data_IF_471523709874
#
_entry.id   IF_471523709874
#
_cell.length_a   1.000
_cell.length_b   1.000
_cell.length_c   1.000
_cell.angle_alpha   90.00
_cell.angle_beta   90.00
_cell.angle_gamma   90.00
#
_symmetry.space_group_name_H-M   'P 1'
#
loop_
_entity.id
_entity.type
_entity.pdbx_description
1 polymer ?
#
# COMPACT_ATOMS: atom_id res chain seq x y z
N UNK A 1 6.85 12.23 -54.93
CA UNK A 1 5.34 11.38 -54.69
C UNK A 1 5.60 10.02 -54.38
N UNK A 2 6.35 8.64 -55.67
CA UNK A 2 6.42 7.87 -55.54
C UNK A 2 7.33 7.20 -53.87
N UNK A 3 7.79 7.66 -53.63
CA UNK A 3 8.65 7.66 -52.25
C UNK A 3 7.60 7.55 -50.33
N UNK A 4 6.97 8.62 -50.72
CA UNK A 4 5.84 8.64 -49.69
C UNK A 4 5.18 7.74 -49.50
N UNK A 5 4.35 7.01 -50.64
CA UNK A 5 3.29 6.04 -51.03
C UNK A 5 3.77 4.86 -50.47
N UNK A 6 5.40 4.64 -50.77
CA UNK A 6 5.49 3.23 -49.87
C UNK A 6 5.35 2.81 -48.64
N UNK A 7 5.97 4.06 -48.50
CA UNK A 7 6.20 4.02 -46.77
C UNK A 7 4.85 3.77 -45.60
N UNK A 8 3.53 4.90 -46.53
CA UNK A 8 2.41 4.56 -45.87
C UNK A 8 1.71 2.98 -46.17
N UNK A 9 1.59 2.39 -46.70
CA UNK A 9 1.12 0.87 -47.36
C UNK A 9 2.15 -0.10 -46.38
N UNK A 10 3.73 0.13 -46.20
CA UNK A 10 3.95 -0.66 -45.06
C UNK A 10 3.68 -0.41 -43.54
N UNK A 11 2.77 0.67 -43.31
CA UNK A 11 2.94 0.79 -41.66
C UNK A 11 1.49 0.36 -41.35
N UNK A 12 0.63 0.43 -42.77
CA UNK A 12 -0.32 -0.04 -42.68
C UNK A 12 -0.98 -1.60 -42.77
N UNK A 13 0.69 -1.90 -43.25
CA UNK A 13 0.17 -3.52 -43.34
C UNK A 13 0.89 -3.97 -42.04
N UNK A 14 1.63 -3.63 -41.31
CA UNK A 14 2.27 -3.85 -40.08
C UNK A 14 0.76 -3.91 -39.01
N UNK A 15 0.07 -2.91 -38.96
CA UNK A 15 -0.98 -2.82 -37.91
C UNK A 15 -2.02 -3.90 -37.71
N UNK A 16 -2.09 -4.61 -39.62
CA UNK A 16 -3.40 -5.30 -39.72
C UNK A 16 -2.68 -6.55 -39.31
N UNK A 17 -1.28 -6.55 -39.14
CA UNK A 17 -0.99 -8.25 -38.57
C UNK A 17 -0.97 -7.97 -37.25
N UNK A 18 -0.39 -7.10 -36.26
CA UNK A 18 -0.90 -6.78 -35.08
C UNK A 18 -1.99 -7.29 -34.70
N UNK A 19 -3.41 -6.79 -35.03
CA UNK A 19 -4.33 -6.92 -34.83
C UNK A 19 -5.28 -8.10 -34.94
N UNK A 20 -4.30 -8.88 -35.84
CA UNK A 20 -4.95 -10.50 -36.70
C UNK A 20 -4.63 -11.39 -35.26
N UNK A 21 -2.92 -11.41 -35.06
CA UNK A 21 -2.45 -12.16 -33.78
C UNK A 21 -3.38 -11.86 -32.41
N UNK A 22 -3.35 -10.47 -31.73
CA UNK A 22 -4.36 -10.45 -30.70
C UNK A 22 -6.04 -10.94 -30.83
N UNK A 23 -6.50 -11.34 -32.15
CA UNK A 23 -7.60 -11.91 -31.68
C UNK A 23 -7.76 -13.14 -32.18
N UNK A 24 -6.57 -13.87 -32.29
CA UNK A 24 -6.22 -15.14 -31.79
C UNK A 24 -5.83 -15.80 -30.79
N UNK A 25 -4.59 -15.09 -29.73
CA UNK A 25 -4.64 -15.19 -28.78
C UNK A 25 -5.91 -15.53 -27.61
N UNK A 26 -6.52 -14.45 -27.81
CA UNK A 26 -8.53 -14.33 -27.11
C UNK A 26 -9.02 -15.54 -27.55
N UNK A 27 -9.18 -16.21 -28.62
CA UNK A 27 -9.64 -17.26 -29.22
C UNK A 27 -9.36 -18.13 -28.19
N UNK A 28 -8.07 -18.46 -28.02
CA UNK A 28 -7.19 -19.80 -27.54
C UNK A 28 -7.60 -19.82 -26.20
N UNK A 29 -7.40 -18.82 -25.34
CA UNK A 29 -7.65 -18.73 -24.12
C UNK A 29 -9.33 -18.91 -23.04
N UNK A 30 -10.25 -18.74 -23.86
CA UNK A 30 -11.48 -18.48 -24.08
C UNK A 30 -11.90 -20.23 -24.08
N UNK A 31 -11.48 -20.81 -24.56
CA UNK A 31 -11.81 -22.57 -24.81
C UNK A 31 -10.70 -23.48 -23.68
N UNK A 32 -10.38 -22.89 -22.81
CA UNK A 32 -9.72 -23.85 -21.80
C UNK A 32 -10.39 -23.85 -20.09
N UNK A 33 -11.72 -23.04 -20.11
CA UNK A 33 -12.47 -22.59 -18.67
C UNK A 33 -13.63 -22.69 -18.95
N UNK A 34 -14.20 -23.72 -20.06
CA UNK A 34 -15.33 -24.73 -19.76
C UNK A 34 -15.07 -26.28 -19.57
N UNK A 35 -14.23 -27.10 -18.83
CA UNK A 35 -14.02 -28.34 -18.94
C UNK A 35 -13.72 -28.31 -17.42
N UNK A 36 -14.24 -27.91 -16.20
CA UNK A 36 -13.94 -28.80 -14.79
C UNK A 36 -15.03 -27.75 -13.97
N UNK A 37 -16.39 -28.96 -14.39
CA UNK A 37 -17.50 -29.20 -13.41
C UNK A 37 -18.45 -30.16 -13.52
N UNK A 38 -18.24 -31.44 -12.75
CA UNK A 38 -19.02 -32.30 -12.56
C UNK A 38 -18.40 -32.95 -11.09
N UNK A 39 -19.50 -33.45 -10.29
CA UNK A 39 -19.58 -35.23 -9.20
C UNK A 39 -18.24 -34.71 -8.44
N UNK A 40 -18.44 -35.14 -7.19
CA UNK A 40 -19.66 -36.20 -6.34
C UNK A 40 -19.65 -35.35 -4.99
N UNK A 41 -20.60 -35.65 -4.09
CA UNK A 41 -21.14 -35.59 -3.00
C UNK A 41 -21.57 -37.08 -2.48
N UNK A 42 -20.67 -37.19 -1.60
CA UNK A 42 -21.09 -38.34 -0.38
C UNK A 42 -21.36 -38.02 0.64
N UNK A 43 -22.32 -38.09 1.34
CA UNK A 43 -22.91 -38.47 2.63
C UNK A 43 -21.74 -39.55 3.77
N UNK A 44 -21.63 -39.30 4.88
CA UNK A 44 -21.58 -40.35 5.99
C UNK A 44 -21.13 -39.29 7.26
N UNK A 45 -22.43 -39.57 8.04
CA UNK A 45 -22.59 -40.39 9.67
C UNK A 45 -22.12 -39.92 10.50
N UNK A 46 -22.42 -39.51 11.19
CA UNK A 46 -22.16 -39.64 12.99
C UNK A 46 -22.06 -40.90 13.12
N UNK A 47 -21.31 -40.89 14.37
CA UNK A 47 -21.38 -42.37 15.59
C UNK A 47 -20.48 -41.77 16.53
N UNK A 48 -20.80 -42.44 17.76
CA UNK A 48 -20.73 -42.02 19.34
C UNK A 48 -19.56 -42.30 20.27
N UNK A 49 -19.88 -41.76 20.94
CA UNK A 49 -18.56 -40.91 22.18
C UNK A 49 -19.03 -42.49 23.25
N UNK A 50 -17.91 -42.99 23.70
CA UNK A 50 -18.24 -43.38 24.98
C UNK A 50 -16.81 -43.10 26.26
N UNK A 51 -17.85 -42.08 27.37
CA UNK A 51 -17.27 -41.99 28.48
C UNK A 51 -16.63 -42.75 29.34
N UNK A 52 -15.37 -42.20 29.44
CA UNK A 52 -14.83 -43.18 30.82
C UNK A 52 -14.42 -42.49 32.18
N UNK A 53 -14.57 -41.93 32.88
CA UNK A 53 -14.31 -42.12 34.71
C UNK A 53 -13.39 -41.83 34.57
N UNK A 54 -12.90 -40.77 35.84
CA UNK A 54 -11.81 -40.46 36.58
C UNK A 54 -11.37 -41.83 37.61
N UNK A 55 -10.22 -41.66 37.99
CA UNK A 55 -10.07 -42.08 39.73
C UNK A 55 -8.86 -40.91 40.30
N UNK A 56 -9.25 -40.47 41.01
CA UNK A 56 -8.72 -39.30 42.71
C UNK A 56 -7.89 -40.33 43.16
N UNK A 57 -6.76 -39.79 43.40
CA UNK A 57 -5.87 -40.68 44.70
C UNK A 57 -5.13 -39.05 45.22
N UNK A 58 -5.09 -38.68 46.26
CA UNK A 58 -4.31 -38.03 47.55
C UNK A 58 -3.04 -37.56 47.51
N UNK A 59 -2.83 -36.65 47.61
CA UNK A 59 -1.47 -35.83 48.33
C UNK A 59 -0.68 -36.49 49.54
N UNK A 60 0.90 -36.33 49.32
CA UNK A 60 0.86 -36.25 50.83
C UNK A 60 2.15 -34.92 50.37
N UNK A 61 1.22 -33.95 51.71
CA UNK A 61 2.47 -32.69 52.14
C UNK A 61 4.14 -33.42 52.46
N UNK A 62 5.32 -32.47 52.14
CA UNK A 62 6.09 -32.17 52.57
C UNK A 62 7.38 -31.14 52.22
N UNK A 63 7.37 -30.15 52.90
CA UNK A 63 8.58 -29.29 53.54
C UNK A 63 9.47 -28.32 52.66
N UNK A 64 9.51 -27.09 52.63
CA UNK A 64 9.96 -25.87 52.89
C UNK A 64 11.45 -26.05 52.29
N UNK A 65 12.04 -25.49 51.47
CA UNK A 65 13.26 -24.52 51.26
C UNK A 65 13.15 -23.04 50.80
N UNK A 66 13.36 -22.12 51.14
CA UNK A 66 13.27 -20.90 51.09
C UNK A 66 14.86 -20.65 49.65
N UNK A 67 14.13 -19.93 48.94
CA UNK A 67 15.46 -19.32 47.68
C UNK A 67 15.04 -18.41 47.71
N UNK A 68 15.32 -17.28 47.87
CA UNK A 68 15.42 -15.52 48.20
C UNK A 68 15.86 -15.96 46.28
N UNK A 69 14.71 -15.56 45.28
CA UNK A 69 14.98 -14.83 44.01
C UNK A 69 14.57 -13.63 44.35
N UNK A 70 14.86 -12.68 43.68
CA UNK A 70 14.80 -11.28 43.59
C UNK A 70 13.63 -11.43 42.62
N UNK A 71 12.16 -10.85 43.52
CA UNK A 71 11.26 -10.10 42.67
C UNK A 71 11.59 -9.43 41.60
N UNK A 72 11.57 -9.90 40.70
CA UNK A 72 11.86 -8.10 39.27
C UNK A 72 10.41 -8.48 38.81
N UNK A 73 9.61 -8.29 39.65
CA UNK A 73 8.29 -8.26 38.96
C UNK A 73 8.07 -6.75 38.19
N UNK A 74 8.88 -6.93 36.75
CA UNK A 74 8.59 -5.41 35.54
C UNK A 74 6.92 -5.05 35.68
N UNK A 75 6.20 -4.31 35.76
CA UNK A 75 4.75 -4.42 35.37
C UNK A 75 4.79 -4.45 33.85
N UNK A 76 3.55 -4.74 33.57
CA UNK A 76 3.34 -4.92 32.09
C UNK A 76 3.27 -3.20 31.92
N UNK A 77 2.78 -2.25 32.61
CA UNK A 77 3.17 -0.90 32.42
C UNK A 77 4.24 -0.21 32.11
N UNK A 78 5.19 -0.91 33.01
CA UNK A 78 6.30 -0.76 32.65
C UNK A 78 7.22 -0.77 31.41
N UNK A 79 7.15 -2.04 31.06
CA UNK A 79 6.83 -2.79 29.43
C UNK A 79 6.61 -1.74 28.38
N UNK A 80 5.36 -1.46 29.03
CA UNK A 80 4.30 -0.85 28.03
C UNK A 80 5.39 0.88 27.55
N UNK A 81 5.70 1.52 28.51
CA UNK A 81 6.27 2.88 28.25
C UNK A 81 7.47 2.83 27.68
N UNK A 82 8.52 1.63 28.18
CA UNK A 82 9.75 1.47 27.60
C UNK A 82 9.65 1.43 26.37
N UNK A 83 9.04 0.45 25.61
CA UNK A 83 8.68 0.11 24.48
C UNK A 83 7.96 1.30 23.46
N UNK A 84 7.26 2.43 24.29
CA UNK A 84 6.71 3.31 23.70
C UNK A 84 7.76 4.87 23.41
N UNK A 85 8.35 4.83 24.71
CA UNK A 85 9.83 5.33 24.70
C UNK A 85 10.65 5.17 23.20
N UNK A 86 11.27 4.03 23.71
CA UNK A 86 12.14 3.24 22.16
C UNK A 86 11.54 3.63 20.78
N UNK A 87 10.20 3.33 20.85
CA UNK A 87 9.60 3.68 19.26
C UNK A 87 9.75 5.06 19.07
N UNK A 88 9.33 6.11 19.96
CA UNK A 88 9.37 7.63 19.10
C UNK A 88 10.68 8.12 18.70
N UNK A 89 11.93 7.21 19.00
CA UNK A 89 13.42 7.85 18.24
C UNK A 89 13.17 7.13 16.77
N UNK A 90 12.76 5.97 16.39
CA UNK A 90 12.18 5.40 15.25
C UNK A 90 10.87 6.61 14.35
N UNK A 91 11.12 7.36 14.90
CA UNK A 91 10.37 8.50 13.93
C UNK A 91 10.73 9.91 13.59
N UNK A 92 11.69 9.79 12.53
CA UNK A 92 12.36 11.03 12.01
C UNK A 92 12.40 11.51 11.11
N UNK A 93 12.96 12.97 10.84
CA UNK A 93 12.79 13.11 9.40
C UNK A 93 14.59 13.72 9.31
N UNK A 94 14.72 13.49 7.82
CA UNK A 94 16.50 13.97 7.51
C UNK A 94 16.69 14.46 6.36
N UNK A 95 17.69 14.88 6.01
CA UNK A 95 18.10 15.25 5.00
C UNK A 95 18.21 14.40 3.89
N UNK A 96 18.10 14.25 2.96
CA UNK A 96 18.34 12.91 1.80
C UNK A 96 19.88 12.86 1.95
N UNK A 97 20.39 11.11 2.18
CA UNK A 97 21.97 11.02 2.56
C UNK A 97 22.15 11.18 0.91
N UNK A 98 23.37 10.77 0.51
CA UNK A 98 24.03 10.12 -0.85
C UNK A 98 23.65 8.88 -0.74
N UNK A 99 23.74 7.85 -0.09
CA UNK A 99 22.96 5.98 0.05
C UNK A 99 21.32 6.55 -0.99
N UNK A 100 20.51 6.94 -0.13
CA UNK A 100 19.12 7.26 -0.21
C UNK A 100 19.17 7.84 -1.78
N UNK A 101 19.98 8.97 -2.18
CA UNK A 101 19.89 9.67 -3.72
C UNK A 101 20.47 8.62 -4.54
N UNK A 102 21.25 7.74 -4.20
CA UNK A 102 21.81 6.93 -5.34
C UNK A 102 20.68 6.04 -5.83
N UNK A 103 19.85 5.82 -4.68
CA UNK A 103 18.82 4.64 -4.74
C UNK A 103 17.67 5.58 -5.91
N UNK A 104 17.43 6.64 -5.78
CA UNK A 104 16.42 7.37 -6.17
C UNK A 104 16.70 7.49 -7.76
N UNK A 105 18.30 7.58 -8.02
CA UNK A 105 18.94 8.60 -9.15
C UNK A 105 18.09 7.64 -10.77
N UNK A 106 17.77 8.26 -11.61
CA UNK A 106 17.36 7.72 -12.47
C UNK A 106 15.36 6.97 -12.38
N UNK A 107 15.20 6.77 -11.27
CA UNK A 107 13.94 6.24 -10.70
C UNK A 107 13.03 6.98 -10.39
N UNK A 108 12.64 7.75 -9.06
CA UNK A 108 11.68 8.46 -8.88
C UNK A 108 12.45 9.94 -9.28
N UNK A 109 13.79 9.96 -8.71
CA UNK A 109 14.33 11.27 -9.37
C UNK A 109 15.33 11.27 -10.40
N UNK A 110 14.13 11.36 -11.46
CA UNK A 110 14.68 11.21 -13.05
C UNK A 110 15.25 12.45 -13.43
N UNK A 111 16.29 12.00 -14.37
CA UNK A 111 17.17 13.41 -15.53
C UNK A 111 16.76 14.76 -15.36
N UNK A 112 15.70 14.80 -15.48
CA UNK A 112 14.81 15.99 -16.10
C UNK A 112 13.81 16.35 -14.52
N UNK A 113 14.09 16.14 -13.27
CA UNK A 113 13.57 16.27 -12.11
C UNK A 113 14.26 18.09 -11.86
N UNK A 114 12.91 18.72 -11.83
CA UNK A 114 13.63 20.22 -11.75
C UNK A 114 13.41 20.64 -9.93
N UNK A 115 12.39 19.41 -9.02
CA UNK A 115 12.74 19.70 -7.63
C UNK A 115 14.09 19.58 -7.15
N UNK A 116 14.75 20.68 -6.33
CA UNK A 116 16.08 20.31 -5.65
C UNK A 116 16.37 19.39 -5.16
N UNK A 117 16.98 18.66 -4.43
CA UNK A 117 16.90 17.92 -3.67
C UNK A 117 17.37 17.77 -2.27
N UNK A 118 17.37 19.62 -1.75
CA UNK A 118 17.23 19.57 -0.80
C UNK A 118 15.87 20.73 -0.19
N UNK A 119 14.97 20.32 -1.43
CA UNK A 119 13.44 20.43 -1.06
C UNK A 119 13.20 19.17 -0.43
N UNK A 120 13.55 18.26 -0.54
CA UNK A 120 13.25 16.85 -0.03
C UNK A 120 13.96 16.42 1.36
N UNK A 121 12.70 15.68 1.95
CA UNK A 121 13.43 15.24 3.55
C UNK A 121 13.03 13.45 3.55
N UNK A 122 14.03 12.95 3.75
CA UNK A 122 13.64 11.53 4.28
C UNK A 122 13.24 11.65 5.28
N UNK A 123 12.18 10.49 5.87
CA UNK A 123 10.83 10.30 6.43
C UNK A 123 11.01 9.15 6.80
N UNK A 124 11.70 8.28 8.11
CA UNK A 124 11.42 7.34 8.92
C UNK A 124 10.52 6.79 10.26
N UNK A 125 9.23 5.74 9.35
CA UNK A 125 8.65 5.77 10.88
C UNK A 125 8.22 4.69 10.60
N UNK A 126 7.20 4.50 11.90
CA UNK A 126 6.77 2.84 12.09
C UNK A 126 5.51 3.01 11.75
N UNK A 127 5.09 1.74 11.61
CA UNK A 127 3.11 1.47 11.31
C UNK A 127 3.16 0.11 11.51
N UNK A 128 1.72 -0.02 11.95
CA UNK A 128 1.65 -1.31 11.85
C UNK A 128 0.72 -2.39 10.71
N UNK A 129 0.94 -3.52 10.70
CA UNK A 129 0.87 -4.28 9.14
C UNK A 129 -0.45 -4.51 9.37
N UNK A 130 -0.95 -5.33 8.37
CA UNK A 130 -2.14 -6.03 8.46
C UNK A 130 -1.82 -7.81 9.13
N UNK A 131 -0.39 -8.11 9.27
CA UNK A 131 -0.09 -8.74 9.93
C UNK A 131 -0.47 -8.72 11.60
N UNK A 132 -0.41 -7.35 11.93
CA UNK A 132 -0.94 -6.67 13.40
C UNK A 132 0.33 -6.83 13.71
N UNK A 133 1.59 -6.57 13.41
CA UNK A 133 2.94 -6.49 13.97
C UNK A 133 3.72 -5.18 13.58
N UNK A 134 4.57 -4.60 14.31
CA UNK A 134 4.99 -3.31 14.17
C UNK A 134 6.10 -3.39 12.97
N UNK A 135 6.47 -2.47 11.56
CA UNK A 135 7.21 -2.31 11.16
C UNK A 135 7.88 -1.79 10.84
N UNK A 136 9.09 -0.77 10.18
CA UNK A 136 9.61 -0.22 9.52
C UNK A 136 9.00 0.77 8.05
N UNK A 137 8.90 1.91 7.86
CA UNK A 137 8.89 2.49 6.89
C UNK A 137 9.79 4.09 6.61
N UNK A 138 9.32 3.87 5.22
CA UNK A 138 10.26 5.10 4.39
C UNK A 138 9.51 5.40 3.70
N UNK A 139 9.65 7.15 3.52
CA UNK A 139 8.95 8.27 2.49
C UNK A 139 10.11 9.06 2.45
N UNK A 140 9.62 9.82 1.14
CA UNK A 140 10.40 10.80 0.83
C UNK A 140 9.28 11.64 0.27
N UNK A 141 9.46 13.15 1.13
CA UNK A 141 8.63 13.73 0.60
C UNK A 141 8.86 15.75 0.57
N UNK A 142 8.34 16.30 0.35
CA UNK A 142 8.94 17.91 0.47
C UNK A 142 8.78 18.45 1.47
N UNK A 143 10.24 19.13 1.90
CA UNK A 143 10.38 19.76 3.12
C UNK A 143 9.10 20.88 4.30
N UNK A 144 8.51 21.09 3.04
CA UNK A 144 7.08 21.96 3.02
C UNK A 144 5.94 21.25 4.06
N UNK A 145 5.94 19.85 3.96
CA UNK A 145 4.93 18.99 4.70
C UNK A 145 5.66 17.67 5.58
N UNK A 146 6.58 17.81 5.33
CA UNK A 146 7.77 16.90 5.92
C UNK A 146 7.03 16.76 7.63
N UNK A 147 6.70 17.62 8.87
CA UNK A 147 6.96 17.73 9.87
C UNK A 147 4.98 17.16 10.19
N UNK A 148 3.74 17.59 9.46
CA UNK A 148 2.68 16.97 9.25
C UNK A 148 2.79 15.81 8.97
N UNK A 149 3.49 14.88 7.65
CA UNK A 149 3.40 13.85 7.44
C UNK A 149 4.26 13.02 8.18
N UNK A 150 5.08 13.19 9.12
CA UNK A 150 5.27 12.82 10.64
C UNK A 150 4.69 12.80 11.61
N UNK A 151 3.61 13.71 11.87
CA UNK A 151 2.98 13.99 13.03
C UNK A 151 1.62 12.46 12.44
N UNK A 152 1.05 12.90 11.50
CA UNK A 152 0.08 12.31 10.69
C UNK A 152 0.70 10.31 10.99
N UNK A 153 1.69 9.98 10.63
CA UNK A 153 1.95 8.94 10.97
C UNK A 153 2.55 8.38 11.98
N UNK A 154 3.11 9.26 12.61
CA UNK A 154 2.54 8.73 14.86
C UNK A 154 1.24 8.75 14.98
N UNK A 155 0.46 9.58 14.75
CA UNK A 155 -0.83 9.33 15.08
C UNK A 155 -1.67 8.13 14.80
N UNK A 156 -1.65 7.67 13.08
CA UNK A 156 -2.00 6.64 12.76
C UNK A 156 -1.19 5.20 13.65
N UNK A 157 0.36 5.54 14.22
CA UNK A 157 0.57 4.22 14.62
C UNK A 157 0.12 4.11 16.11
N UNK A 158 -0.40 4.84 16.59
CA UNK A 158 -0.48 5.15 18.39
C UNK A 158 -2.30 4.86 18.40
N UNK A 159 -2.30 5.17 17.00
CA UNK A 159 -3.90 4.17 17.24
C UNK A 159 -4.07 2.72 16.60
N UNK A 160 -2.73 2.27 16.27
CA UNK A 160 -3.25 1.35 15.68
C UNK A 160 -3.46 1.04 14.34
N UNK A 161 -3.70 2.06 14.09
CA UNK A 161 -3.70 2.24 12.22
C UNK A 161 -3.21 1.50 11.11
N UNK A 162 -3.82 0.31 10.90
CA UNK A 162 -3.28 -0.52 9.73
C UNK A 162 -3.13 -0.13 8.75
N UNK A 163 -1.46 -0.46 8.35
CA UNK A 163 -0.81 0.12 7.00
C UNK A 163 -0.08 -0.97 6.73
N UNK A 164 -0.81 -1.50 5.32
CA UNK A 164 0.33 -3.14 4.97
C UNK A 164 1.59 -2.43 4.61
N UNK A 165 2.21 -1.49 3.76
CA UNK A 165 3.57 -1.49 3.46
C UNK A 165 3.78 0.16 3.15
N UNK A 166 4.93 0.58 3.82
CA UNK A 166 5.18 2.06 3.53
C UNK A 166 6.81 1.84 3.16
N UNK A 167 6.96 2.26 1.51
CA UNK A 167 8.75 1.89 0.48
C UNK A 167 8.60 3.08 -0.06
N UNK A 168 9.94 3.25 -0.44
CA UNK A 168 10.07 4.37 -0.75
C UNK A 168 9.59 3.16 -2.51
N UNK A 169 9.09 4.10 -3.39
CA UNK A 169 8.80 3.58 -4.94
C UNK A 169 10.12 3.58 -5.48
N UNK A 170 11.16 3.58 -5.14
CA UNK A 170 12.15 3.06 -5.97
C UNK A 170 13.01 1.80 -5.41
N UNK A 171 11.79 1.18 -5.04
CA UNK A 171 12.04 -0.18 -4.80
C UNK A 171 10.76 -0.89 -5.59
N UNK A 172 10.33 -0.40 -6.41
CA UNK A 172 9.28 -0.62 -7.47
C UNK A 172 10.24 -0.04 -8.95
N UNK A 173 11.22 0.28 -8.62
CA UNK A 173 11.68 1.00 -9.81
C UNK A 173 10.82 2.26 -10.93
N UNK A 174 10.31 2.87 -9.75
CA UNK A 174 9.69 4.12 -9.66
C UNK A 174 8.30 3.73 -10.66
N UNK A 175 7.83 2.69 -11.07
CA UNK A 175 6.94 2.10 -11.44
C UNK A 175 5.13 2.35 -10.51
N UNK A 176 4.89 2.92 -10.39
CA UNK A 176 3.37 3.35 -10.08
C UNK A 176 2.50 2.33 -9.78
N UNK A 177 1.97 1.13 -10.91
CA UNK A 177 1.45 0.22 -10.97
C UNK A 177 1.66 -0.87 -10.42
N UNK A 178 2.99 -1.00 -10.39
CA UNK A 178 3.90 -2.13 -9.37
C UNK A 178 3.38 -1.79 -8.11
N UNK A 179 4.14 -0.92 -7.46
CA UNK A 179 3.45 -0.11 -6.09
C UNK A 179 2.36 -0.13 -5.61
N UNK A 180 1.40 0.50 -6.44
CA UNK A 180 0.23 0.39 -6.11
C UNK A 180 -0.39 -0.89 -5.84
N UNK A 181 -0.43 -2.21 -7.03
CA UNK A 181 -0.86 -3.42 -7.02
C UNK A 181 0.28 -4.04 -5.80
N UNK A 182 0.69 -4.00 -5.68
CA UNK A 182 1.56 -4.69 -3.85
C UNK A 182 0.95 -3.74 -3.00
N UNK A 183 0.31 -2.72 -2.38
CA UNK A 183 -0.44 -2.05 -1.88
C UNK A 183 0.49 -1.47 -0.68
N UNK A 184 1.89 -0.81 -1.37
CA UNK A 184 2.36 -0.18 -0.87
C UNK A 184 1.71 1.48 -0.97
N UNK A 185 1.93 2.23 0.24
CA UNK A 185 1.82 3.71 0.32
C UNK A 185 2.96 3.99 0.39
N UNK A 186 3.53 5.02 -0.72
CA UNK A 186 4.22 6.19 -1.14
C UNK A 186 4.16 7.95 -1.21
N UNK A 187 5.02 8.29 -1.78
CA UNK A 187 4.90 9.94 -1.73
C UNK A 187 5.05 10.36 -3.11
N UNK A 188 6.90 10.60 -3.11
CA UNK A 188 7.81 11.37 -4.11
C UNK A 188 7.75 9.87 -5.08
N UNK A 189 7.85 10.46 -5.95
CA UNK A 189 7.97 10.19 -7.70
C UNK A 189 7.97 11.27 -8.58
N UNK A 190 8.59 11.29 -9.66
CA UNK A 190 9.12 12.84 -10.51
C UNK A 190 7.98 12.06 -11.59
N UNK A 191 7.12 12.70 -12.03
CA UNK A 191 6.18 12.87 -13.14
C UNK A 191 5.42 13.69 -13.46
N UNK A 192 5.48 13.98 -14.47
CA UNK A 192 4.46 14.45 -15.25
C UNK A 192 2.99 14.08 -15.32
N UNK A 193 1.53 15.15 -14.65
CA UNK A 193 0.31 14.17 -15.17
C UNK A 193 0.15 13.94 -16.70
N UNK A 194 -0.65 12.54 -16.70
CA UNK A 194 -0.47 12.09 -18.30
C UNK A 194 -1.18 12.98 -19.03
N UNK A 195 -0.56 13.11 -20.29
CA UNK A 195 -0.77 13.96 -21.64
C UNK A 195 -1.00 15.38 -20.99
N UNK A 196 -0.09 15.91 -20.43
CA UNK A 196 0.02 17.11 -20.35
C UNK A 196 1.76 17.85 -19.43
N UNK A 197 2.23 19.16 -19.46
CA UNK A 197 3.15 19.49 -18.95
C UNK A 197 2.69 19.87 -17.43
N UNK A 198 1.92 19.29 -16.98
CA UNK A 198 2.13 19.74 -15.40
C UNK A 198 2.91 18.73 -14.88
N UNK A 199 3.80 18.81 -13.70
CA UNK A 199 4.16 17.88 -12.53
C UNK A 199 3.16 17.40 -11.60
N UNK A 200 3.25 15.92 -11.27
CA UNK A 200 2.07 15.82 -10.42
C UNK A 200 2.55 16.05 -8.67
N UNK A 201 1.49 16.11 -8.17
CA UNK A 201 1.97 16.58 -6.58
C UNK A 201 3.13 15.57 -6.28
N UNK A 202 2.96 14.21 -6.32
CA UNK A 202 3.87 12.85 -5.84
C UNK A 202 5.15 13.50 -6.71
N UNK A 203 5.63 14.16 -7.94
CA UNK A 203 6.46 14.69 -8.48
C UNK A 203 7.27 16.10 -7.60
N UNK A 204 6.10 16.76 -7.48
CA UNK A 204 6.77 17.72 -6.45
C UNK A 204 7.11 17.27 -4.51
N UNK A 205 6.95 16.50 -4.77
CA UNK A 205 6.69 15.38 -2.89
C UNK A 205 5.99 16.10 -2.37
N UNK A 206 4.46 16.57 -3.04
CA UNK A 206 3.43 17.53 -2.09
C UNK A 206 2.37 16.44 -1.86
N UNK A 207 2.24 14.76 -2.03
CA UNK A 207 1.19 14.01 -2.23
C UNK A 207 1.72 12.58 -1.63
N UNK A 208 0.97 11.99 -0.78
CA UNK A 208 0.84 10.81 -0.20
C UNK A 208 -0.01 9.77 -0.36
N UNK A 209 0.07 8.73 -0.82
CA UNK A 209 -0.81 7.79 -0.98
C UNK A 209 -0.72 6.47 0.18
N UNK A 210 -1.98 5.73 0.64
CA UNK A 210 -2.42 4.99 1.60
C UNK A 210 -2.90 3.91 1.13
N UNK A 211 -2.14 2.46 1.64
CA UNK A 211 -2.95 1.46 0.98
C UNK A 211 -3.79 1.45 0.11
N UNK A 212 -3.33 1.55 -0.93
CA UNK A 212 -3.11 2.17 -2.61
C UNK A 212 -3.93 0.66 -3.12
N UNK A 213 -3.75 -0.19 -3.14
CA UNK A 213 -4.35 -1.02 -3.36
C UNK A 213 -6.12 -1.35 -2.95
N UNK A 214 -6.44 -1.28 -1.73
CA UNK A 214 -7.91 -1.05 -1.04
C UNK A 214 -8.39 0.41 -1.30
N UNK A 215 -7.21 1.66 -2.01
CA UNK A 215 -8.12 2.78 -1.86
C UNK A 215 -7.96 3.07 -3.51
N UNK A 216 -8.08 2.38 -4.77
CA UNK A 216 -8.09 2.55 -6.09
C UNK A 216 -8.07 3.84 -6.56
N UNK A 217 -7.46 4.46 -7.30
CA UNK A 217 -6.85 5.76 -8.39
C UNK A 217 -8.40 5.25 -9.51
N UNK A 218 -9.64 5.98 -10.02
CA UNK A 218 -10.70 5.22 -10.32
C UNK A 218 -10.92 6.79 -11.53
N UNK A 219 -10.87 6.60 -12.65
CA UNK A 219 -11.72 7.38 -13.65
C UNK A 219 -12.17 6.88 -14.80
N UNK A 220 -12.85 7.91 -15.56
CA UNK A 220 -13.50 7.56 -17.14
C UNK A 220 -12.86 7.85 -18.49
N UNK A 221 -12.86 6.93 -18.95
CA UNK A 221 -11.82 7.46 -20.00
C UNK A 221 -12.29 6.83 -21.48
N UNK A 222 -13.05 7.66 -22.26
CA UNK A 222 -13.59 6.96 -23.65
C UNK A 222 -14.51 6.20 -23.61
N UNK A 223 -15.35 6.95 -21.72
CA UNK A 223 -17.02 5.92 -21.61
C UNK A 223 -16.26 4.43 -20.85
N UNK A 224 -15.31 4.36 -20.35
CA UNK A 224 -14.88 3.23 -19.94
C UNK A 224 -14.46 3.29 -18.51
N UNK A 225 -14.50 2.84 -17.47
CA UNK A 225 -13.73 2.84 -16.14
C UNK A 225 -12.60 2.12 -15.94
N UNK A 226 -11.80 3.15 -15.86
CA UNK A 226 -9.90 3.11 -15.78
C UNK A 226 -9.57 2.52 -13.94
N UNK A 227 -9.13 2.01 -13.57
CA UNK A 227 -8.83 1.15 -12.74
C UNK A 227 -7.66 1.42 -12.16
N UNK A 228 -6.76 2.24 -11.18
CA UNK A 228 -5.69 1.82 -10.60
C UNK A 228 -5.25 1.83 -9.31
N UNK A 229 -4.88 0.96 -8.96
CA UNK A 229 -4.01 -0.73 -9.82
C UNK A 229 -5.30 -1.60 -10.63
N UNK A 230 -4.75 -1.86 -11.42
CA UNK A 230 -5.80 -2.38 -12.40
C UNK A 230 -6.23 -4.07 -11.47
N UNK A 231 -5.01 -4.44 -10.57
CA UNK A 231 -5.81 -5.64 -10.03
C UNK A 231 -6.98 -5.05 -8.76
N UNK A 232 -7.40 -3.60 -8.19
CA UNK A 232 -8.08 -3.33 -7.46
C UNK A 232 -10.19 -3.41 -7.78
N UNK A 233 -10.01 -3.86 -8.40
CA UNK A 233 -11.69 -3.92 -9.09
C UNK A 233 -12.76 -4.78 -8.41
N UNK A 234 -12.15 -5.37 -6.98
CA UNK A 234 -12.82 -5.23 -6.00
C UNK A 234 -13.24 -4.64 -4.77
N UNK A 235 -12.34 -3.08 -5.15
CA UNK A 235 -12.59 -2.20 -4.26
C UNK A 235 -12.88 -0.58 -4.64
N UNK A 236 -13.04 -0.98 -5.65
CA UNK A 236 -13.99 -0.05 -7.02
C UNK A 236 -15.94 0.33 -6.04
N UNK A 237 -16.17 -0.57 -5.77
CA UNK A 237 -17.70 -0.04 -5.24
C UNK A 237 -17.45 0.24 -3.67
N UNK A 238 -17.77 1.55 -3.49
CA UNK A 238 -17.34 2.37 -2.08
C UNK A 238 -18.45 2.19 -1.63
N UNK A 239 -19.96 1.94 -1.95
CA UNK A 239 -20.93 1.76 -1.37
C UNK A 239 -21.25 0.32 -0.32
N UNK A 240 -19.65 -0.56 -0.26
CA UNK A 240 -20.25 -1.65 0.21
C UNK A 240 -18.64 -1.09 1.65
N UNK A 241 -19.12 -2.00 2.74
CA UNK A 241 -17.88 -2.19 3.45
C UNK A 241 -17.05 -3.31 3.09
N UNK A 242 -15.36 -2.75 3.92
CA UNK A 242 -14.72 -3.61 3.18
C UNK A 242 -13.25 -2.89 4.33
N UNK A 243 -12.59 -3.83 4.83
CA UNK A 243 -11.28 -3.13 5.63
C UNK A 243 -10.25 -2.64 4.92
N UNK A 244 -9.88 -1.39 5.64
CA UNK A 244 -8.44 -0.37 4.44
C UNK A 244 -9.40 0.25 3.89
N UNK A 245 -10.76 0.15 3.54
CA UNK A 245 -11.33 1.56 3.45
C UNK A 245 -10.99 3.13 3.79
N UNK A 246 -10.61 3.75 3.01
CA UNK A 246 -10.36 4.99 3.24
C UNK A 246 -11.93 5.89 2.71
N UNK A 247 -12.44 6.67 3.84
CA UNK A 247 -13.46 7.58 3.54
C UNK A 247 -13.68 8.39 4.40
N UNK A 248 -14.96 9.30 4.85
CA UNK A 248 -14.45 10.13 5.45
C UNK A 248 -14.82 9.79 6.98
N UNK A 249 -15.28 8.91 6.94
CA UNK A 249 -14.97 8.36 8.70
C UNK A 249 -13.98 7.84 8.86
N UNK A 250 -12.90 7.76 8.25
CA UNK A 250 -12.02 7.14 8.43
C UNK A 250 -10.74 7.84 9.07
N UNK A 251 -9.93 7.44 10.04
CA UNK A 251 -9.42 8.04 11.01
C UNK A 251 -8.18 8.73 10.12
N UNK A 252 -7.75 8.05 9.03
CA UNK A 252 -6.13 8.38 8.04
C UNK A 252 -7.10 9.90 7.71
N UNK A 253 -8.27 9.80 6.52
CA UNK A 253 -8.97 11.06 5.80
C UNK A 253 -8.84 12.00 7.39
N UNK A 254 -9.17 11.70 8.31
CA UNK A 254 -9.80 13.11 9.41
C UNK A 254 -8.07 13.33 9.60
N UNK A 255 -6.94 13.05 9.67
CA UNK A 255 -5.61 13.17 9.96
C UNK A 255 -5.23 14.02 9.19
N UNK A 256 -5.00 13.85 7.92
CA UNK A 256 -4.62 14.26 6.71
C UNK A 256 -5.62 15.41 6.30
N UNK A 257 -6.84 15.83 6.90
CA UNK A 257 -8.07 17.01 6.32
C UNK A 257 -7.58 17.53 7.50
N UNK A 258 -7.22 17.41 8.95
CA UNK A 258 -7.06 18.05 9.99
C UNK A 258 -5.47 18.81 9.49
N UNK A 259 -4.83 17.82 9.20
CA UNK A 259 -3.34 18.75 8.46
C UNK A 259 -3.28 19.51 7.38
N UNK A 260 -4.14 19.97 6.92
CA UNK A 260 -4.91 20.48 5.62
C UNK A 260 -4.42 20.19 4.24
N UNK A 261 -4.71 18.62 3.88
CA UNK A 261 -4.01 18.22 2.95
C UNK A 261 -5.89 17.82 2.15
N UNK A 262 -5.88 18.18 0.89
CA UNK A 262 -7.01 17.66 -0.04
C UNK A 262 -7.21 16.30 -0.28
N UNK A 263 -8.47 15.66 -0.11
CA UNK A 263 -8.54 14.01 -0.26
C UNK A 263 -8.85 13.83 -1.93
N UNK A 264 -8.25 12.97 -2.88
CA UNK A 264 -8.61 12.67 -4.12
C UNK A 264 -9.74 11.95 -4.08
N UNK A 265 -10.47 11.64 -3.49
CA UNK A 265 -11.54 10.73 -2.85
C UNK A 265 -12.83 11.99 -3.21
N UNK A 266 -12.47 12.98 -2.73
CA UNK A 266 -13.54 14.43 -2.94
C UNK A 266 -13.28 14.49 -4.38
N UNK A 267 -12.54 14.57 -5.43
CA UNK A 267 -12.56 14.72 -6.71
C UNK A 267 -13.88 14.65 -7.49
N UNK A 268 -13.86 15.80 -8.21
CA UNK A 268 -15.68 15.51 -8.89
C UNK A 268 -15.49 14.67 -10.47
N UNK A 269 -13.93 14.51 -11.22
CA UNK A 269 -14.16 14.01 -12.11
C UNK A 269 -13.40 12.48 -12.72
N UNK A 270 -12.77 12.66 -11.06
CA UNK A 270 -11.94 11.29 -11.52
C UNK A 270 -12.34 11.30 -9.69
N UNK A 271 -12.18 9.82 -9.29
CA UNK A 271 -11.78 9.52 -7.76
C UNK A 271 -10.59 8.43 -7.35
N UNK A 272 -9.67 9.01 -6.41
CA UNK A 272 -7.92 9.01 -6.26
C UNK A 272 -7.85 8.39 -4.70
N UNK A 273 -8.95 7.06 -4.70
CA UNK A 273 -9.32 7.27 -2.73
C UNK A 273 -8.49 7.06 -1.95
N UNK A 274 -6.93 6.53 -2.09
CA UNK A 274 -5.91 6.67 -1.80
C UNK A 274 -4.83 7.73 -1.60
N UNK A 275 -5.19 9.10 -2.46
CA UNK A 275 -4.04 9.90 -2.88
C UNK A 275 -4.66 11.33 -1.57
N UNK A 276 -3.97 11.95 -0.99
CA UNK A 276 -3.57 13.09 -0.25
C UNK A 276 -2.58 13.60 -0.53
N UNK A 277 -3.23 15.39 -1.01
CA UNK A 277 -2.40 16.36 -1.27
C UNK A 277 -2.29 17.66 -1.17
N UNK A 278 -1.12 18.32 -0.87
CA UNK A 278 -1.71 19.68 0.17
C UNK A 278 -0.58 21.09 -1.49
#
# INVERSE_FOLDING_TARGET
MKKHISIIITAVASLLIVTLAGREFIKNHKKESNDKSSTNVSENTCEDIPDTSIPDTSIPDTCVADTNTPDTSTSEADILDTTYENNKEQFYISEISDDIFEKMQGKSYKADCTLPRENLRYIHVLHVGFDNQVHEGELVVNKDIADDVLEIFKELYESGYQIEKVRLIDEYDADDEASMSDNNSSAFNFRFISHTTKISKHGMGMAVDINTLYNPYVKTVDGELSIEPANAADYVDRSRDFSHKIDHDDLCYKLFTEHGFEWGGDWTHSKDYQHFEK
#
